data_IF_108954737020
#
_entry.id   IF_108954737020
#
_cell.length_a   1.000
_cell.length_b   1.000
_cell.length_c   1.000
_cell.angle_alpha   90.00
_cell.angle_beta   90.00
_cell.angle_gamma   90.00
#
_symmetry.space_group_name_H-M   'P 1'
#
loop_
_entity.id
_entity.type
_entity.pdbx_description
1 polymer ?
#
# COMPACT_ATOMS: atom_id res chain seq x y z
N UNK A 1 7.02 21.36 -32.76
CA UNK A 1 7.54 20.55 -31.29
C UNK A 1 7.19 21.55 -30.65
N UNK A 2 6.28 21.27 -29.09
CA UNK A 2 6.06 22.59 -28.23
C UNK A 2 6.80 22.13 -27.08
N UNK A 3 6.99 23.37 -26.57
CA UNK A 3 7.84 23.43 -25.31
C UNK A 3 7.45 22.61 -24.30
N UNK A 4 5.96 22.54 -24.20
CA UNK A 4 5.16 20.91 -23.51
C UNK A 4 6.11 19.72 -23.44
N UNK A 5 6.47 19.19 -24.70
CA UNK A 5 7.27 17.74 -24.76
C UNK A 5 8.72 17.97 -24.13
N UNK A 6 9.49 18.93 -24.39
CA UNK A 6 10.55 19.09 -23.89
C UNK A 6 10.27 19.29 -22.12
N UNK A 7 9.34 19.46 -21.37
CA UNK A 7 9.36 19.39 -20.29
C UNK A 7 9.44 17.83 -19.35
N UNK A 8 8.18 17.59 -20.16
CA UNK A 8 7.97 16.39 -19.62
C UNK A 8 8.91 14.87 -19.95
N UNK A 9 9.81 15.35 -21.23
CA UNK A 9 11.17 14.32 -21.38
C UNK A 9 12.65 14.37 -20.55
N UNK A 10 12.81 15.86 -20.01
CA UNK A 10 13.42 15.99 -18.67
C UNK A 10 13.08 15.86 -17.48
N UNK A 11 11.71 15.76 -17.14
CA UNK A 11 11.00 15.60 -15.40
C UNK A 11 11.13 13.51 -15.42
N UNK A 12 10.88 12.94 -17.14
CA UNK A 12 11.11 11.89 -16.83
C UNK A 12 12.61 11.14 -16.86
N UNK A 13 13.87 11.88 -17.71
CA UNK A 13 15.19 12.06 -17.27
C UNK A 13 15.37 12.01 -16.14
N UNK A 14 15.03 12.98 -15.32
CA UNK A 14 15.60 13.56 -13.49
C UNK A 14 14.90 12.25 -12.79
N UNK A 15 13.66 11.62 -13.27
CA UNK A 15 13.44 10.09 -12.29
C UNK A 15 14.15 9.05 -12.79
N UNK A 16 14.45 8.66 -13.82
CA UNK A 16 15.34 8.01 -14.40
C UNK A 16 16.64 7.64 -14.15
N UNK A 17 16.93 8.81 -13.08
CA UNK A 17 18.77 8.59 -12.81
C UNK A 17 19.18 8.52 -11.42
N UNK A 18 18.24 8.82 -10.70
CA UNK A 18 19.13 8.49 -9.15
C UNK A 18 18.75 7.20 -8.42
N UNK A 19 19.59 6.34 -8.92
CA UNK A 19 19.95 4.97 -7.99
C UNK A 19 20.39 5.33 -6.83
N UNK A 20 19.36 4.25 -6.30
CA UNK A 20 19.64 4.72 -4.57
C UNK A 20 21.01 4.27 -4.20
N UNK A 21 21.38 4.99 -3.11
CA UNK A 21 22.83 4.87 -2.56
C UNK A 21 22.90 3.64 -1.46
N UNK A 22 24.01 2.36 -1.75
CA UNK A 22 23.86 1.70 -0.86
C UNK A 22 23.48 1.53 0.52
N UNK A 23 23.48 2.39 1.20
CA UNK A 23 22.80 2.97 2.96
C UNK A 23 21.28 3.11 2.63
N UNK A 24 21.26 3.92 1.58
CA UNK A 24 19.28 3.92 1.27
C UNK A 24 18.86 2.58 1.03
N UNK A 25 19.56 1.85 0.27
CA UNK A 25 19.43 0.42 -0.19
C UNK A 25 19.14 -0.28 1.05
N UNK A 26 20.20 -0.08 2.18
CA UNK A 26 20.00 -1.19 3.17
C UNK A 26 18.95 -0.61 4.33
N UNK A 27 18.74 1.02 4.15
CA UNK A 27 17.45 1.38 5.45
C UNK A 27 16.20 0.70 4.69
N UNK A 28 16.20 0.92 3.42
CA UNK A 28 14.82 0.36 2.56
C UNK A 28 14.79 -1.28 2.68
N UNK A 29 15.87 -1.89 3.01
CA UNK A 29 15.30 -3.56 3.36
C UNK A 29 15.13 -3.74 4.62
N UNK A 30 15.55 -2.99 5.88
CA UNK A 30 15.30 -2.76 6.86
C UNK A 30 13.82 -2.52 7.32
N UNK A 31 13.10 -1.79 6.03
CA UNK A 31 11.92 -1.02 6.57
C UNK A 31 11.10 -2.04 5.83
N UNK A 32 11.29 -2.43 4.67
CA UNK A 32 10.73 -4.23 3.93
C UNK A 32 10.46 -5.10 4.95
N UNK A 33 11.87 -5.14 5.21
CA UNK A 33 11.61 -6.77 6.63
C UNK A 33 10.70 -6.01 7.56
N UNK A 34 10.81 -5.14 8.46
CA UNK A 34 9.83 -4.64 9.47
C UNK A 34 8.12 -4.49 9.04
N UNK A 35 8.03 -3.73 7.87
CA UNK A 35 6.82 -4.47 6.90
C UNK A 35 5.80 -5.93 7.16
N UNK A 36 6.86 -6.76 6.20
CA UNK A 36 6.58 -7.79 6.69
C UNK A 36 6.47 -8.71 7.46
N UNK A 37 7.02 -8.18 8.71
CA UNK A 37 7.04 -8.77 10.48
C UNK A 37 5.46 -8.34 10.91
N UNK A 38 5.33 -7.14 10.45
CA UNK A 38 4.31 -6.29 11.11
C UNK A 38 2.95 -7.14 10.07
N UNK A 39 3.20 -6.81 8.91
CA UNK A 39 1.78 -7.89 8.14
C UNK A 39 1.53 -9.43 8.99
N UNK A 40 2.77 -9.98 9.30
CA UNK A 40 2.25 -11.57 9.93
C UNK A 40 1.93 -11.55 10.99
N UNK A 41 2.24 -10.35 12.00
CA UNK A 41 1.37 -10.25 13.42
C UNK A 41 -0.24 -10.12 12.80
N UNK A 42 -0.48 -8.89 12.04
CA UNK A 42 -1.66 -8.59 11.09
C UNK A 42 -2.78 -10.12 11.16
N UNK A 43 -2.17 -10.73 10.36
CA UNK A 43 -2.34 -11.81 9.60
C UNK A 43 -2.56 -13.06 10.88
N UNK A 44 -1.63 -13.13 11.58
CA UNK A 44 -2.19 -13.89 12.82
C UNK A 44 -3.50 -13.56 13.56
N UNK A 45 -3.10 -12.36 14.15
CA UNK A 45 -3.93 -11.59 14.89
C UNK A 45 -5.65 -11.59 14.01
N UNK A 46 -5.43 -11.85 12.54
CA UNK A 46 -6.87 -11.84 11.83
C UNK A 46 -7.16 -13.27 11.86
N UNK A 47 -6.39 -14.58 11.66
CA UNK A 47 -6.74 -15.79 12.19
C UNK A 47 -7.12 -16.27 13.40
N UNK A 48 -6.81 -15.83 14.48
CA UNK A 48 -6.65 -15.73 16.01
C UNK A 48 -8.41 -15.55 15.98
N UNK A 49 -8.84 -13.79 15.86
CA UNK A 49 -10.29 -13.45 15.72
C UNK A 49 -11.13 -14.46 15.02
N UNK A 50 -10.77 -15.12 13.82
CA UNK A 50 -11.84 -15.98 13.21
C UNK A 50 -12.18 -17.18 13.66
N UNK A 51 -11.05 -17.34 14.37
CA UNK A 51 -10.90 -18.42 15.42
C UNK A 51 -12.41 -18.68 16.76
N UNK A 52 -11.99 -17.66 17.45
CA UNK A 52 -12.27 -16.97 18.58
C UNK A 52 -14.10 -16.96 17.93
N UNK A 53 -13.95 -16.14 17.05
CA UNK A 53 -15.53 -15.89 16.71
C UNK A 53 -16.68 -17.14 16.27
N UNK A 54 -15.52 -18.48 15.62
CA UNK A 54 -15.91 -19.86 15.15
C UNK A 54 -16.20 -20.28 16.60
N UNK A 55 -15.35 -20.01 17.32
CA UNK A 55 -15.62 -20.90 18.69
C UNK A 55 -16.78 -20.77 19.27
N UNK A 56 -16.98 -18.99 19.50
CA UNK A 56 -18.32 -18.94 20.28
C UNK A 56 -19.51 -19.05 19.53
N UNK A 57 -19.66 -19.94 18.05
CA UNK A 57 -20.50 -19.78 16.66
C UNK A 57 -21.05 -18.20 16.34
N UNK A 58 -20.43 -17.64 16.47
CA UNK A 58 -20.65 -16.07 15.96
C UNK A 58 -21.00 -16.28 14.20
N UNK A 59 -19.81 -16.66 13.57
CA UNK A 59 -19.32 -17.15 12.33
C UNK A 59 -19.30 -18.98 12.34
N UNK A 60 -19.66 -19.46 10.79
CA UNK A 60 -18.91 -20.43 10.64
C UNK A 60 -17.29 -20.43 10.10
N UNK A 61 -16.76 -21.60 10.53
CA UNK A 61 -15.26 -21.66 9.97
C UNK A 61 -15.23 -21.62 8.34
N UNK A 62 -14.10 -20.73 7.68
CA UNK A 62 -13.63 -20.36 6.56
C UNK A 62 -14.74 -19.12 5.91
N UNK A 63 -16.00 -18.78 6.84
CA UNK A 63 -16.81 -17.93 6.56
C UNK A 63 -16.45 -16.53 5.70
N UNK A 64 -14.97 -16.04 6.29
CA UNK A 64 -14.70 -14.63 6.34
C UNK A 64 -13.96 -15.17 4.94
N UNK A 65 -13.23 -16.39 4.58
CA UNK A 65 -12.47 -16.19 3.28
C UNK A 65 -13.31 -16.72 1.92
N UNK A 66 -14.55 -17.23 2.39
CA UNK A 66 -15.48 -17.42 1.55
C UNK A 66 -16.46 -16.05 1.22
N UNK A 67 -16.41 -14.98 2.12
CA UNK A 67 -17.03 -13.89 2.18
C UNK A 67 -16.71 -13.51 1.09
N UNK A 68 -17.69 -12.78 0.11
CA UNK A 68 -17.70 -11.50 -1.33
C UNK A 68 -18.56 -10.81 -0.39
N UNK A 69 -18.05 -9.58 -0.14
CA UNK A 69 -18.65 -8.47 -0.05
C UNK A 69 -19.61 -7.35 -0.85
N UNK A 70 -20.83 -7.08 -0.59
CA UNK A 70 -22.27 -6.73 -1.02
C UNK A 70 -21.36 -5.36 -1.62
N UNK A 71 -22.26 -5.14 -2.71
CA UNK A 71 -21.63 -3.41 -3.24
C UNK A 71 -22.01 -2.65 -2.39
N UNK A 72 -22.16 -1.93 -1.59
CA UNK A 72 -22.11 -1.11 -0.56
C UNK A 72 -20.93 -1.25 -0.07
N UNK A 73 -20.41 -2.40 0.68
CA UNK A 73 -19.26 -2.51 1.68
C UNK A 73 -17.93 -2.70 0.62
N UNK A 74 -18.51 -3.29 -0.48
CA UNK A 74 -17.10 -2.82 -1.40
C UNK A 74 -16.55 -1.93 -1.68
N UNK A 75 -17.74 -0.97 -2.16
CA UNK A 75 -17.15 0.34 -2.80
C UNK A 75 -16.70 0.94 -1.85
N UNK A 76 -17.37 1.48 -0.62
CA UNK A 76 -16.48 1.38 1.08
C UNK A 76 -15.06 1.17 0.95
N UNK A 77 -14.36 0.36 0.74
CA UNK A 77 -13.30 -0.89 0.99
C UNK A 77 -12.55 -0.46 0.14
N UNK A 78 -13.18 -0.12 -1.70
CA UNK A 78 -12.36 0.14 -2.75
C UNK A 78 -12.18 1.95 -2.31
N UNK A 79 -13.09 2.59 -1.85
CA UNK A 79 -12.90 4.52 -1.82
C UNK A 79 -11.45 4.34 -0.62
N UNK A 80 -11.81 3.92 0.42
CA UNK A 80 -10.96 3.77 1.61
C UNK A 80 -9.09 3.15 0.58
N UNK A 81 -9.27 2.05 0.09
CA UNK A 81 -8.07 1.73 -0.23
C UNK A 81 -7.33 2.88 -1.11
N UNK A 82 -8.12 3.65 -2.15
CA UNK A 82 -7.97 4.39 -2.94
C UNK A 82 -7.09 5.91 -2.06
N UNK A 83 -8.10 6.07 -1.09
CA UNK A 83 -7.17 7.36 -0.55
C UNK A 83 -6.18 6.80 0.51
N UNK A 84 -5.98 5.51 0.87
CA UNK A 84 -4.89 5.29 1.31
C UNK A 84 -3.49 5.43 0.39
N UNK A 85 -3.81 4.53 -0.71
CA UNK A 85 -2.71 4.73 -1.95
C UNK A 85 -2.25 6.19 -2.67
N UNK A 86 -3.31 7.02 -2.89
CA UNK A 86 -3.35 7.97 -2.65
C UNK A 86 -2.32 8.98 -1.81
N UNK A 87 -2.38 8.81 -0.02
CA UNK A 87 -1.71 9.44 0.75
C UNK A 87 -0.26 9.11 0.57
N UNK A 88 -0.33 7.40 0.25
CA UNK A 88 0.97 7.26 0.18
C UNK A 88 1.93 7.49 -1.21
N UNK A 89 1.32 7.87 -2.09
CA UNK A 89 1.96 8.59 -3.34
C UNK A 89 2.32 9.95 -3.44
N UNK A 90 1.61 10.55 -2.49
CA UNK A 90 1.62 11.74 -2.24
C UNK A 90 3.54 11.78 -1.05
N UNK A 91 3.41 11.15 -0.10
CA UNK A 91 4.15 11.12 0.58
C UNK A 91 5.87 10.73 -0.01
N UNK A 92 5.48 9.93 -1.06
CA UNK A 92 6.63 9.33 -2.38
C UNK A 92 7.06 10.58 -2.32
N UNK A 93 6.09 11.45 -3.54
CA UNK A 93 6.65 12.22 -4.10
C UNK A 93 7.39 13.60 -3.50
N UNK A 94 8.27 13.78 -4.26
CA UNK A 94 9.38 15.15 -4.08
C UNK A 94 8.08 16.35 -4.26
N UNK A 95 8.35 17.15 -3.30
CA UNK A 95 7.75 18.36 -3.37
C UNK A 95 7.95 18.98 -4.97
N UNK A 96 7.31 19.37 -5.53
CA UNK A 96 7.37 20.52 -6.98
C UNK A 96 7.94 21.74 -6.84
N UNK A 97 9.23 21.57 -7.17
CA UNK A 97 10.36 22.80 -6.98
C UNK A 97 8.89 24.34 -8.21
N UNK A 98 8.61 24.70 -6.71
CA UNK A 98 8.11 26.31 -7.46
C UNK A 98 9.39 27.01 -7.96
N UNK A 99 9.20 27.13 -9.42
CA UNK A 99 10.37 27.77 -10.08
C UNK A 99 9.64 29.15 -10.05
#
# INVERSE_FOLDING_TARGET
MSDYDAGAAASRAARQGQMLRPQQLDDLGATVLLLARELWVVKDRQRVLEALLADHGIIAPGAVADHQPGPALAAELDAERARYTRALMETLSPPEEKG
#
